data_IF_241296326752
#
_entry.id   IF_241296326752
#
_cell.length_a   1.000
_cell.length_b   1.000
_cell.length_c   1.000
_cell.angle_alpha   90.00
_cell.angle_beta   90.00
_cell.angle_gamma   90.00
#
_symmetry.space_group_name_H-M   'P 1'
#
loop_
_entity.id
_entity.type
_entity.pdbx_description
1 polymer ?
#
# COMPACT_ATOMS: atom_id res chain seq x y z
N UNK A 1 -0.94 -5.30 20.61
CA UNK A 1 -0.82 -6.71 20.32
C UNK A 1 -1.36 -7.70 21.00
N UNK A 2 -0.62 -7.54 22.35
CA UNK A 2 -0.61 -8.06 23.29
C UNK A 2 -1.94 -8.66 24.48
N UNK A 3 -3.27 -7.45 24.09
CA UNK A 3 -4.59 -7.59 24.10
C UNK A 3 -5.35 -8.40 23.20
N UNK A 4 -5.37 -8.76 22.19
CA UNK A 4 -5.96 -9.55 21.60
C UNK A 4 -5.83 -10.52 21.41
N UNK A 5 -4.53 -10.95 21.67
CA UNK A 5 -4.33 -12.54 21.85
C UNK A 5 -4.46 -13.18 23.68
N UNK A 6 -4.52 -12.39 24.85
CA UNK A 6 -5.52 -12.61 25.70
C UNK A 6 -6.91 -12.91 25.90
N UNK A 7 -7.49 -11.95 24.82
CA UNK A 7 -8.54 -12.01 25.07
C UNK A 7 -8.97 -13.39 24.32
N UNK A 8 -8.48 -12.89 22.65
CA UNK A 8 -8.49 -14.93 21.70
C UNK A 8 -8.25 -16.44 23.13
N UNK A 9 -6.72 -15.90 23.96
CA UNK A 9 -6.99 -17.18 24.69
C UNK A 9 -8.41 -17.40 25.99
N UNK A 10 -8.56 -16.31 26.19
CA UNK A 10 -9.35 -16.16 26.82
C UNK A 10 -10.83 -16.57 26.31
N UNK A 11 -11.26 -16.40 25.12
CA UNK A 11 -12.72 -16.78 24.39
C UNK A 11 -12.48 -18.77 24.38
N UNK A 12 -11.25 -19.12 23.62
CA UNK A 12 -11.14 -20.32 23.62
C UNK A 12 -11.20 -21.02 24.78
N UNK A 13 -10.34 -20.70 25.79
CA UNK A 13 -10.88 -21.44 27.34
C UNK A 13 -12.27 -21.35 27.65
N UNK A 14 -13.19 -20.40 27.59
CA UNK A 14 -14.53 -20.64 27.95
C UNK A 14 -14.96 -21.44 27.05
N UNK A 15 -14.88 -21.32 25.66
CA UNK A 15 -15.63 -22.49 24.57
C UNK A 15 -15.45 -23.56 24.86
N UNK A 16 -14.36 -24.22 25.35
CA UNK A 16 -13.92 -25.03 25.49
C UNK A 16 -14.40 -26.09 26.91
N UNK A 17 -14.32 -25.46 28.32
CA UNK A 17 -15.30 -24.98 29.33
C UNK A 17 -16.63 -25.35 28.75
N UNK A 18 -17.41 -24.86 28.27
CA UNK A 18 -18.84 -25.29 27.60
C UNK A 18 -18.97 -26.20 26.90
N UNK A 19 -18.43 -26.76 26.63
CA UNK A 19 -18.40 -28.27 25.80
C UNK A 19 -18.47 -29.21 25.92
N UNK A 20 -17.26 -29.15 27.40
CA UNK A 20 -17.15 -30.37 28.25
C UNK A 20 -18.64 -30.16 29.16
N UNK A 21 -19.08 -28.97 29.42
CA UNK A 21 -20.49 -29.15 30.19
C UNK A 21 -21.09 -29.60 29.16
N UNK A 22 -21.59 -29.31 27.90
CA UNK A 22 -22.93 -29.68 27.00
C UNK A 22 -22.68 -31.40 26.91
N UNK A 23 -21.28 -32.05 26.50
CA UNK A 23 -21.02 -33.54 26.45
C UNK A 23 -21.78 -34.07 27.69
N UNK A 24 -21.52 -33.89 29.05
CA UNK A 24 -22.04 -34.20 30.07
C UNK A 24 -23.47 -34.09 30.44
N UNK A 25 -24.44 -32.59 29.88
CA UNK A 25 -26.22 -32.52 29.71
C UNK A 25 -26.41 -33.45 29.37
N UNK A 26 -25.83 -33.62 27.76
CA UNK A 26 -25.99 -34.36 27.04
C UNK A 26 -26.08 -36.18 27.19
N UNK A 27 -25.19 -36.93 28.07
CA UNK A 27 -25.11 -37.91 28.69
C UNK A 27 -26.44 -38.31 29.44
N UNK A 28 -26.55 -37.42 30.49
CA UNK A 28 -27.23 -37.14 31.51
C UNK A 28 -28.89 -37.25 31.23
N UNK A 29 -28.89 -36.50 30.22
CA UNK A 29 -29.79 -36.31 29.37
C UNK A 29 -30.56 -37.94 28.26
N UNK A 30 -29.85 -38.36 28.17
CA UNK A 30 -29.95 -39.75 27.28
C UNK A 30 -30.61 -40.80 28.42
N UNK A 31 -29.62 -40.61 29.35
CA UNK A 31 -29.76 -41.56 30.97
C UNK A 31 -31.09 -41.36 31.12
N UNK A 32 -31.26 -39.89 31.99
CA UNK A 32 -32.58 -39.50 31.86
C UNK A 32 -33.73 -40.13 30.84
N UNK A 33 -34.04 -40.00 30.10
CA UNK A 33 -34.65 -40.74 28.77
C UNK A 33 -34.89 -41.87 29.00
N UNK A 34 -34.22 -42.75 28.82
CA UNK A 34 -33.99 -44.47 29.17
C UNK A 34 -35.03 -44.63 30.13
N UNK A 35 -34.32 -44.48 31.42
CA UNK A 35 -34.85 -44.12 32.83
C UNK A 35 -36.49 -44.34 32.53
N UNK A 36 -36.86 -42.86 32.55
CA UNK A 36 -38.55 -42.80 31.74
C UNK A 36 -39.04 -43.61 31.10
N UNK A 37 -38.34 -44.39 29.95
CA UNK A 37 -38.93 -45.59 28.98
C UNK A 37 -38.95 -46.33 29.99
N UNK A 38 -38.20 -47.11 30.54
CA UNK A 38 -38.08 -48.39 31.82
C UNK A 38 -39.10 -47.75 32.92
N UNK A 39 -39.12 -47.06 33.62
CA UNK A 39 -40.06 -46.33 34.57
C UNK A 39 -41.76 -47.29 33.99
N UNK A 40 -41.95 -46.48 32.66
CA UNK A 40 -42.92 -46.04 32.48
C UNK A 40 -43.39 -48.08 31.81
N UNK A 41 -42.62 -48.77 31.37
CA UNK A 41 -42.99 -50.14 31.30
C UNK A 41 -43.23 -50.79 32.23
N UNK A 42 -42.55 -50.13 33.71
CA UNK A 42 -42.83 -51.32 34.98
C UNK A 42 -43.85 -50.56 35.91
N UNK A 43 -44.96 -49.25 34.68
CA UNK A 43 -45.94 -48.75 36.10
C UNK A 43 -44.98 -48.38 37.17
N UNK A 44 -43.86 -47.94 37.20
CA UNK A 44 -43.49 -47.13 38.45
C UNK A 44 -43.60 -44.95 38.10
N UNK A 45 -44.58 -44.96 38.75
CA UNK A 45 -44.77 -43.54 38.28
C UNK A 45 -44.31 -42.71 39.35
N UNK A 46 -44.25 -43.07 40.46
CA UNK A 46 -43.38 -42.34 41.53
C UNK A 46 -42.07 -41.61 40.53
N UNK A 47 -40.80 -43.07 40.26
CA UNK A 47 -39.71 -42.70 39.49
C UNK A 47 -39.58 -41.88 38.31
N UNK A 48 -40.95 -42.06 37.49
CA UNK A 48 -41.14 -41.78 36.42
C UNK A 48 -41.58 -39.55 36.84
N UNK A 49 -42.09 -39.40 37.87
CA UNK A 49 -42.57 -38.44 38.10
C UNK A 49 -40.86 -37.47 38.40
N UNK A 50 -39.90 -38.21 39.10
CA UNK A 50 -38.77 -37.71 39.49
C UNK A 50 -37.65 -37.27 38.53
N UNK A 51 -37.80 -38.85 37.13
CA UNK A 51 -37.14 -38.65 36.30
C UNK A 51 -37.30 -37.12 35.33
N UNK A 52 -39.01 -36.97 35.56
CA UNK A 52 -39.36 -35.40 34.32
C UNK A 52 -38.83 -34.24 35.12
N UNK A 53 -38.96 -34.18 36.33
CA UNK A 53 -38.25 -33.39 37.26
C UNK A 53 -36.50 -33.12 36.92
N UNK A 54 -36.12 -34.24 36.77
CA UNK A 54 -34.49 -34.14 36.31
C UNK A 54 -34.49 -33.69 35.19
N UNK A 55 -35.21 -34.21 34.23
CA UNK A 55 -34.48 -33.70 32.65
C UNK A 55 -35.57 -32.14 32.89
N UNK A 56 -36.56 -31.54 33.69
CA UNK A 56 -36.52 -30.15 33.86
C UNK A 56 -35.09 -29.54 34.16
N UNK A 57 -34.87 -29.74 35.25
CA UNK A 57 -33.38 -29.39 35.23
C UNK A 57 -32.66 -29.27 34.45
N UNK A 58 -32.21 -30.19 33.51
CA UNK A 58 -31.05 -30.78 32.60
C UNK A 58 -31.57 -29.73 31.39
N UNK A 59 -33.23 -29.19 31.22
CA UNK A 59 -33.48 -28.68 30.08
C UNK A 59 -33.23 -26.60 30.45
N UNK A 60 -33.45 -26.59 31.94
CA UNK A 60 -32.97 -25.22 32.89
C UNK A 60 -31.41 -24.77 32.83
N UNK A 61 -30.47 -25.58 32.56
CA UNK A 61 -28.97 -25.53 32.52
C UNK A 61 -28.76 -25.75 30.88
N UNK A 62 -29.27 -26.29 30.09
CA UNK A 62 -29.18 -25.89 28.38
C UNK A 62 -29.39 -24.85 28.28
N UNK A 63 -30.65 -23.95 28.41
CA UNK A 63 -30.92 -23.00 28.37
C UNK A 63 -29.96 -21.74 28.72
N UNK A 64 -29.54 -21.95 29.76
CA UNK A 64 -27.99 -21.07 30.55
C UNK A 64 -27.21 -21.18 30.07
N UNK A 65 -26.67 -22.28 29.33
CA UNK A 65 -25.48 -22.57 28.57
C UNK A 65 -25.65 -21.55 27.44
N UNK A 66 -26.58 -22.12 26.59
CA UNK A 66 -26.71 -21.00 25.83
C UNK A 66 -26.85 -19.87 25.92
N UNK A 67 -27.81 -19.14 26.89
CA UNK A 67 -27.18 -17.67 26.90
C UNK A 67 -26.14 -17.63 26.81
N UNK A 68 -25.22 -18.20 28.13
CA UNK A 68 -23.32 -18.27 28.08
C UNK A 68 -22.69 -18.06 26.85
N UNK A 69 -23.55 -18.89 25.64
CA UNK A 69 -22.24 -19.08 24.23
C UNK A 69 -23.04 -17.78 23.69
N UNK A 70 -24.39 -17.06 23.36
CA UNK A 70 -24.58 -16.20 23.22
C UNK A 70 -23.89 -15.13 23.43
N UNK A 71 -23.75 -15.07 24.27
CA UNK A 71 -22.24 -13.85 25.16
C UNK A 71 -21.53 -13.89 24.17
N UNK A 72 -20.67 -15.02 24.76
CA UNK A 72 -19.36 -15.33 23.96
C UNK A 72 -19.44 -14.87 22.56
N UNK A 73 -20.16 -15.71 21.99
CA UNK A 73 -20.23 -15.30 20.48
C UNK A 73 -20.34 -13.94 20.04
N UNK A 74 -21.03 -13.19 20.60
CA UNK A 74 -21.08 -11.76 20.84
C UNK A 74 -20.15 -10.77 20.69
N UNK A 75 -19.17 -11.37 22.05
CA UNK A 75 -17.54 -10.96 22.13
C UNK A 75 -17.03 -11.24 21.23
N UNK A 76 -16.79 -12.38 20.70
CA UNK A 76 -16.25 -13.11 19.53
C UNK A 76 -16.25 -11.99 18.48
N UNK A 77 -17.60 -11.86 17.80
CA UNK A 77 -17.73 -10.92 16.63
C UNK A 77 -17.08 -9.34 16.82
N UNK A 78 -17.57 -8.68 17.75
CA UNK A 78 -16.91 -7.60 18.23
C UNK A 78 -15.09 -7.40 18.10
N UNK A 79 -14.57 -8.49 18.50
CA UNK A 79 -13.12 -8.73 18.54
C UNK A 79 -13.33 -8.92 16.87
N UNK A 80 -13.76 -9.79 15.89
CA UNK A 80 -13.33 -9.93 14.77
C UNK A 80 -13.68 -8.42 14.08
N UNK A 81 -14.56 -7.97 14.19
CA UNK A 81 -14.85 -6.67 14.05
C UNK A 81 -13.83 -5.38 13.96
N UNK A 82 -13.53 -5.48 15.01
CA UNK A 82 -12.15 -4.09 15.38
C UNK A 82 -11.09 -5.05 14.89
N UNK A 83 -10.72 -6.37 14.68
CA UNK A 83 -9.56 -7.14 14.11
C UNK A 83 -9.87 -6.64 12.65
N UNK A 84 -11.17 -6.56 11.77
CA UNK A 84 -11.02 -6.51 10.23
C UNK A 84 -10.48 -5.10 9.85
N UNK A 85 -11.46 -3.66 10.77
CA UNK A 85 -11.08 -2.69 10.78
C UNK A 85 -9.32 -2.12 10.93
N UNK A 86 -8.95 -2.43 11.78
CA UNK A 86 -7.15 -2.61 12.00
C UNK A 86 -6.66 -3.18 10.46
N UNK A 87 -6.94 -4.19 10.19
CA UNK A 87 -6.61 -4.97 8.88
C UNK A 87 -6.34 -3.98 7.71
N UNK A 88 -8.00 -3.78 7.31
CA UNK A 88 -8.39 -2.88 6.35
C UNK A 88 -7.62 -1.34 6.10
N UNK A 89 -7.20 -1.15 7.55
CA UNK A 89 -6.90 0.35 7.72
C UNK A 89 -4.83 0.05 7.30
N UNK A 90 -4.45 -0.90 7.64
CA UNK A 90 -3.19 -1.36 7.58
C UNK A 90 -2.82 -1.54 6.62
N UNK A 91 -3.93 -2.17 5.79
CA UNK A 91 -3.35 -2.39 4.31
C UNK A 91 -3.83 -1.07 3.10
N UNK A 92 -4.69 -0.55 3.32
CA UNK A 92 -4.79 0.59 2.52
C UNK A 92 -3.21 1.88 2.93
N UNK A 93 -3.04 2.03 4.16
CA UNK A 93 -1.89 2.42 4.25
C UNK A 93 0.02 2.09 3.84
N UNK A 94 -0.08 0.49 3.60
CA UNK A 94 0.45 0.16 2.87
C UNK A 94 0.78 0.24 1.33
N UNK A 95 -0.78 0.01 1.14
CA UNK A 95 -0.78 0.83 -0.66
C UNK A 95 -0.50 2.09 -0.56
N UNK A 96 -0.70 3.12 0.08
CA UNK A 96 -0.09 4.15 0.06
C UNK A 96 1.78 4.37 0.06
N UNK A 97 2.21 3.57 1.00
CA UNK A 97 3.50 3.87 0.99
C UNK A 97 3.80 3.18 -0.49
N UNK A 98 3.69 2.15 -0.85
CA UNK A 98 4.08 1.50 -1.77
C UNK A 98 3.87 2.44 -2.71
N UNK A 99 3.11 2.83 -3.43
CA UNK A 99 3.08 3.97 -4.41
C UNK A 99 4.18 5.07 -4.09
N UNK A 100 4.26 5.56 -3.13
CA UNK A 100 5.07 6.85 -2.39
C UNK A 100 6.68 6.04 -2.71
N UNK A 101 6.69 5.05 -2.30
CA UNK A 101 8.11 4.16 -2.31
C UNK A 101 8.41 3.94 -4.07
N UNK A 102 7.39 4.00 -4.97
CA UNK A 102 7.73 3.59 -6.33
C UNK A 102 7.87 4.82 -6.60
N UNK A 103 7.10 5.92 -6.56
CA UNK A 103 7.49 7.44 -6.83
C UNK A 103 8.87 8.19 -6.34
N UNK A 104 8.92 7.45 -5.00
CA UNK A 104 10.44 7.78 -4.90
C UNK A 104 11.54 7.27 -5.32
N UNK A 105 11.37 6.00 -5.93
CA UNK A 105 12.33 5.21 -6.66
C UNK A 105 12.74 5.77 -8.22
N UNK A 106 11.79 6.13 -8.37
CA UNK A 106 11.53 6.61 -9.80
C UNK A 106 11.73 8.22 -9.87
N UNK A 107 11.42 9.44 -9.43
CA UNK A 107 12.35 10.29 -8.65
C UNK A 107 13.52 10.63 -8.70
N UNK A 108 14.28 9.55 -7.98
CA UNK A 108 15.70 9.14 -7.28
C UNK A 108 16.61 8.59 -8.64
N UNK A 109 15.90 7.93 -8.90
CA UNK A 109 16.82 6.97 -10.50
C UNK A 109 16.74 8.23 -11.33
N UNK A 110 15.90 8.78 -11.69
CA UNK A 110 16.11 9.48 -13.36
C UNK A 110 16.54 10.76 -12.63
N UNK A 111 16.48 11.89 -11.64
CA UNK A 111 17.41 12.92 -11.46
C UNK A 111 18.62 12.66 -11.68
N UNK A 112 19.48 11.05 -11.41
CA UNK A 112 21.11 11.78 -11.86
C UNK A 112 21.42 11.51 -13.14
N UNK A 113 20.40 11.24 -13.95
CA UNK A 113 20.34 10.71 -15.51
C UNK A 113 19.99 12.36 -15.85
N UNK A 114 19.42 12.92 -15.49
CA UNK A 114 18.68 14.25 -15.70
C UNK A 114 19.60 15.47 -15.52
N UNK A 115 20.88 15.23 -14.23
CA UNK A 115 21.76 15.86 -13.79
C UNK A 115 23.25 15.59 -14.86
N UNK A 116 23.04 14.74 -15.73
CA UNK A 116 24.38 14.08 -16.76
C UNK A 116 23.66 14.44 -17.75
N UNK A 117 22.28 14.52 -18.06
CA UNK A 117 22.04 15.22 -19.78
C UNK A 117 22.10 16.98 -19.45
N UNK A 118 21.97 17.34 -18.16
CA UNK A 118 21.75 19.00 -18.37
C UNK A 118 23.44 19.23 -18.12
N UNK A 119 24.38 18.58 -17.49
CA UNK A 119 25.93 18.90 -17.67
C UNK A 119 26.21 18.40 -18.66
N UNK A 120 26.12 17.66 -20.09
CA UNK A 120 26.24 17.21 -21.23
C UNK A 120 25.69 19.05 -22.13
N UNK A 121 24.43 19.42 -21.86
CA UNK A 121 24.03 20.50 -22.54
C UNK A 121 24.93 21.64 -21.80
N UNK A 122 25.28 21.74 -20.25
CA UNK A 122 26.21 22.81 -19.95
C UNK A 122 27.86 22.45 -21.08
N UNK A 123 28.23 21.54 -21.15
CA UNK A 123 29.36 20.96 -21.67
C UNK A 123 29.76 21.84 -23.31
N UNK A 124 28.05 20.93 -23.65
CA UNK A 124 28.05 21.84 -25.48
C UNK A 124 28.04 23.14 -25.65
N UNK A 125 26.75 23.52 -24.96
CA UNK A 125 25.80 24.77 -25.13
C UNK A 125 27.17 26.15 -24.64
N UNK A 126 27.50 25.77 -23.58
CA UNK A 126 28.39 26.68 -22.86
C UNK A 126 28.01 26.82 -21.52
N UNK A 127 28.86 26.81 -20.45
CA UNK A 127 28.24 26.94 -19.06
C UNK A 127 27.35 28.68 -18.80
N UNK A 128 28.20 29.28 -19.51
CA UNK A 128 27.31 30.81 -19.28
C UNK A 128 26.35 30.79 -19.90
N UNK A 129 26.22 30.50 -21.15
CA UNK A 129 25.11 30.23 -22.24
C UNK A 129 23.52 29.59 -21.70
N UNK A 130 23.95 28.14 -20.96
CA UNK A 130 22.83 27.94 -20.32
C UNK A 130 22.27 28.53 -19.05
N UNK A 131 23.20 29.07 -17.74
CA UNK A 131 23.12 29.77 -17.15
C UNK A 131 22.09 31.18 -17.58
N UNK A 132 22.46 31.60 -18.80
CA UNK A 132 21.77 33.03 -19.06
C UNK A 132 20.63 32.16 -19.55
N UNK A 133 20.22 31.33 -20.49
CA UNK A 133 18.91 30.68 -20.81
C UNK A 133 18.40 30.08 -19.29
N UNK A 134 18.52 29.17 -18.66
CA UNK A 134 18.44 29.00 -17.64
C UNK A 134 17.59 30.24 -16.53
N UNK A 135 18.40 30.75 -16.27
CA UNK A 135 17.63 32.72 -15.64
C UNK A 135 16.36 32.91 -16.19
N UNK A 136 16.57 33.01 -17.41
CA UNK A 136 15.45 33.51 -18.70
C UNK A 136 14.11 32.80 -18.58
N UNK A 137 14.45 31.38 -18.53
CA UNK A 137 13.12 30.59 -18.93
C UNK A 137 12.52 30.76 -17.28
N UNK A 138 13.39 31.01 -16.08
CA UNK A 138 12.77 31.78 -14.77
C UNK A 138 12.17 32.61 -14.80
N UNK A 139 12.64 34.03 -15.31
CA UNK A 139 11.71 35.09 -15.60
C UNK A 139 10.84 34.98 -16.65
N UNK A 140 11.00 34.24 -17.18
CA UNK A 140 9.83 34.31 -18.17
C UNK A 140 8.57 33.50 -17.46
N UNK A 141 8.79 32.63 -16.45
CA UNK A 141 7.82 32.14 -15.76
C UNK A 141 6.97 32.86 -14.90
N UNK A 142 8.40 33.58 -14.09
CA UNK A 142 7.43 34.82 -13.19
C UNK A 142 6.88 36.48 -13.96
N UNK A 143 7.19 36.00 -15.13
CA UNK A 143 6.23 36.92 -15.97
C UNK A 143 7.21 37.98 -16.18
N UNK A 144 8.27 38.49 -16.02
CA UNK A 144 9.26 39.32 -16.13
C UNK A 144 9.46 39.70 -17.60
N UNK A 145 9.58 40.85 -17.94
CA UNK A 145 10.65 41.06 -19.09
C UNK A 145 11.73 40.96 -19.31
N UNK A 146 12.26 40.14 -21.03
CA UNK A 146 13.78 39.65 -20.96
C UNK A 146 14.10 40.77 -21.31
N UNK A 147 15.87 40.77 -21.18
CA UNK A 147 16.44 40.95 -22.37
C UNK A 147 16.98 40.62 -23.33
N UNK A 148 17.29 41.54 -24.26
CA UNK A 148 17.62 40.98 -25.83
C UNK A 148 18.67 39.62 -25.42
N UNK A 149 19.61 39.96 -24.86
CA UNK A 149 20.79 38.69 -24.31
C UNK A 149 20.01 37.77 -23.70
N UNK A 150 18.85 37.69 -22.96
CA UNK A 150 18.14 36.48 -22.83
C UNK A 150 17.24 36.05 -23.52
N UNK A 151 16.84 37.00 -24.37
CA UNK A 151 16.15 36.48 -25.61
C UNK A 151 17.05 35.14 -26.51
N UNK A 152 18.34 35.70 -26.74
CA UNK A 152 19.56 34.74 -27.82
C UNK A 152 19.43 33.93 -27.06
N UNK A 153 19.81 33.75 -26.14
CA UNK A 153 20.60 32.45 -25.27
C UNK A 153 19.16 31.19 -24.83
N UNK A 154 17.83 31.51 -25.11
CA UNK A 154 17.02 31.19 -24.94
C UNK A 154 16.80 30.38 -26.53
N UNK A 155 16.85 31.37 -27.37
CA UNK A 155 16.88 30.74 -28.98
C UNK A 155 17.95 29.78 -29.38
N UNK A 156 19.24 30.39 -28.74
CA UNK A 156 20.59 29.27 -28.74
C UNK A 156 20.56 27.94 -28.26
N UNK A 157 19.54 27.78 -27.05
CA UNK A 157 19.20 26.79 -26.50
C UNK A 157 17.74 26.08 -27.17
N UNK A 158 17.31 26.96 -27.76
CA UNK A 158 16.09 26.44 -28.44
C UNK A 158 16.75 25.40 -29.81
N UNK A 159 17.70 26.17 -30.43
CA UNK A 159 18.13 25.68 -31.79
C UNK A 159 19.14 24.08 -31.46
N UNK A 160 19.77 24.02 -29.94
CA UNK A 160 20.30 23.05 -29.63
C UNK A 160 19.74 21.95 -28.91
N UNK A 161 18.33 22.50 -28.65
CA UNK A 161 17.63 21.16 -28.36
C UNK A 161 16.92 20.18 -29.40
N UNK A 162 16.83 21.03 -30.79
CA UNK A 162 16.50 20.84 -32.25
C UNK A 162 17.07 19.56 -32.48
N UNK A 163 18.51 19.51 -32.15
CA UNK A 163 19.16 18.19 -32.68
C UNK A 163 18.83 17.06 -31.47
N UNK A 164 18.28 17.15 -30.70
CA UNK A 164 18.03 16.26 -29.53
C UNK A 164 16.62 15.83 -29.50
N UNK A 165 15.73 16.48 -30.50
CA UNK A 165 13.99 16.35 -30.51
C UNK A 165 13.43 17.02 -29.42
N UNK A 166 13.96 17.85 -28.36
CA UNK A 166 13.68 18.55 -27.34
C UNK A 166 13.18 19.67 -27.57
N UNK A 167 12.22 20.13 -26.76
CA UNK A 167 11.65 21.78 -26.73
C UNK A 167 12.25 22.21 -25.50
N UNK A 168 11.75 23.28 -24.70
CA UNK A 168 12.20 24.10 -23.84
C UNK A 168 11.25 23.39 -22.82
N UNK A 169 9.77 22.85 -23.13
CA UNK A 169 8.48 22.33 -22.35
C UNK A 169 9.12 20.87 -21.68
N UNK A 170 10.16 20.69 -22.80
CA UNK A 170 10.79 18.79 -21.98
C UNK A 170 12.07 19.34 -21.61
N UNK A 171 12.47 20.71 -21.07
CA UNK A 171 13.60 20.66 -20.43
C UNK A 171 13.08 21.02 -18.76
N UNK A 172 12.03 22.21 -19.31
CA UNK A 172 11.26 22.35 -17.34
C UNK A 172 10.72 21.72 -16.93
N UNK A 173 9.86 20.03 -17.70
CA UNK A 173 9.53 19.07 -16.96
C UNK A 173 10.84 18.46 -16.35
N UNK A 174 12.07 18.35 -17.12
CA UNK A 174 12.74 17.58 -16.57
C UNK A 174 13.40 18.30 -15.18
N UNK A 175 13.86 19.59 -15.61
CA UNK A 175 13.80 20.45 -14.22
C UNK A 175 13.00 19.93 -13.20
N UNK A 176 11.48 20.16 -13.32
CA UNK A 176 10.84 20.03 -12.42
C UNK A 176 10.88 18.85 -11.56
N UNK A 177 11.24 17.77 -12.54
CA UNK A 177 11.24 16.59 -11.69
C UNK A 177 12.29 16.32 -11.19
N UNK A 178 13.29 16.54 -11.31
CA UNK A 178 14.97 16.56 -10.26
C UNK A 178 14.64 17.81 -9.29
N UNK A 179 13.83 18.91 -9.46
CA UNK A 179 13.42 19.44 -7.91
C UNK A 179 12.64 18.78 -6.88
N UNK A 180 11.86 17.83 -7.67
CA UNK A 180 10.83 16.81 -6.66
C UNK A 180 11.00 16.19 -6.34
N UNK A 181 12.58 15.70 -6.52
CA UNK A 181 13.47 14.42 -6.53
C UNK A 181 14.08 14.83 -4.85
N UNK A 182 14.01 14.04 -4.17
CA UNK A 182 14.56 13.84 -2.65
C UNK A 182 15.99 14.06 -2.54
N UNK A 183 17.30 14.96 -2.38
CA UNK A 183 18.27 14.90 -2.73
C UNK A 183 18.70 13.67 -1.77
N UNK A 184 18.13 13.44 -0.53
CA UNK A 184 18.30 12.14 0.45
C UNK A 184 18.79 10.52 -0.17
N UNK A 185 17.89 10.30 -1.42
CA UNK A 185 17.79 9.28 -2.25
C UNK A 185 18.66 9.64 -3.36
N UNK A 186 20.05 8.62 -3.34
CA UNK A 186 21.06 8.33 -4.69
C UNK A 186 20.15 7.24 -5.41
N UNK A 187 20.64 7.63 -6.92
CA UNK A 187 20.09 6.56 -7.85
C UNK A 187 20.95 5.48 -7.11
N UNK A 188 19.84 3.80 -7.50
CA UNK A 188 20.22 2.59 -7.14
C UNK A 188 21.66 1.83 -8.23
N UNK A 189 22.69 2.64 -8.74
CA UNK A 189 23.85 2.38 -9.54
C UNK A 189 22.72 2.05 -11.08
N UNK A 190 21.88 2.11 -11.36
CA UNK A 190 21.37 2.07 -12.36
C UNK A 190 22.37 2.33 -13.97
N UNK A 191 22.28 1.47 -14.79
CA UNK A 191 23.18 1.80 -16.06
C UNK A 191 21.78 2.01 -17.52
N UNK A 192 22.86 2.69 -18.16
CA UNK A 192 21.57 3.33 -19.13
C UNK A 192 20.66 2.51 -19.50
N UNK A 193 21.25 1.28 -19.94
CA UNK A 193 19.99 0.24 -20.55
C UNK A 193 18.70 -0.07 -19.88
N UNK A 194 19.05 -0.17 -18.48
CA UNK A 194 18.62 -0.30 -17.61
C UNK A 194 17.45 0.93 -17.18
N UNK A 195 17.84 1.90 -17.29
CA UNK A 195 17.05 3.19 -17.20
C UNK A 195 15.88 3.28 -18.39
N UNK A 196 16.45 2.86 -19.53
CA UNK A 196 15.64 2.88 -21.09
C UNK A 196 14.59 1.87 -20.99
N UNK A 197 15.12 0.69 -19.59
CA UNK A 197 13.86 -0.42 -19.98
C UNK A 197 12.99 -0.11 -18.65
N UNK A 198 13.46 0.33 -17.74
CA UNK A 198 12.09 0.36 -16.71
C UNK A 198 11.69 1.83 -17.31
N UNK A 199 11.84 2.65 -17.99
CA UNK A 199 11.01 3.69 -18.84
C UNK A 199 10.03 2.75 -19.34
N UNK A 200 10.11 1.58 -19.65
CA UNK A 200 8.76 1.44 -20.67
C UNK A 200 7.72 0.20 -20.00
N UNK A 201 8.10 0.43 -18.31
CA UNK A 201 7.01 -0.04 -17.43
C UNK A 201 6.08 0.88 -17.47
N UNK A 202 5.04 -0.02 -16.95
CA UNK A 202 4.10 1.17 -16.87
C UNK A 202 3.94 1.98 -15.69
N UNK A 203 3.84 3.28 -16.11
CA UNK A 203 3.73 4.56 -14.96
C UNK A 203 2.32 5.14 -14.00
N UNK A 204 2.42 5.35 -12.97
CA UNK A 204 1.87 6.40 -12.28
C UNK A 204 1.27 7.41 -13.21
N UNK A 205 0.48 7.86 -13.42
CA UNK A 205 -0.51 8.93 -14.26
C UNK A 205 0.03 10.28 -13.88
N UNK A 206 0.71 10.63 -12.53
CA UNK A 206 1.36 11.77 -12.27
C UNK A 206 2.53 11.96 -12.93
N UNK A 207 3.08 10.31 -13.05
CA UNK A 207 4.32 10.09 -13.79
C UNK A 207 4.63 10.17 -15.33
N UNK A 208 3.42 10.28 -16.27
CA UNK A 208 3.37 9.66 -17.41
C UNK A 208 4.03 11.09 -18.32
N UNK A 209 3.64 12.28 -17.40
CA UNK A 209 3.85 13.31 -17.93
C UNK A 209 5.85 13.25 -18.43
N UNK A 210 6.73 12.88 -17.27
CA UNK A 210 8.13 12.65 -17.84
C UNK A 210 8.65 12.34 -18.95
N UNK A 211 7.86 10.75 -18.93
CA UNK A 211 8.41 9.96 -20.14
C UNK A 211 8.85 10.49 -21.09
N UNK A 212 8.01 10.96 -22.02
CA UNK A 212 8.57 11.58 -22.93
C UNK A 212 9.81 12.42 -22.75
N UNK A 213 10.12 13.42 -22.28
CA UNK A 213 11.23 13.90 -22.02
C UNK A 213 12.28 13.08 -21.55
N UNK A 214 12.64 12.39 -20.60
CA UNK A 214 13.00 11.27 -20.36
C UNK A 214 13.81 10.24 -21.17
N UNK A 215 13.10 10.25 -22.36
CA UNK A 215 14.00 9.02 -23.34
C UNK A 215 14.34 9.73 -24.56
N UNK A 216 14.19 11.11 -24.43
CA UNK A 216 14.56 11.84 -25.61
C UNK A 216 16.04 12.40 -25.09
N UNK A 217 15.86 12.50 -23.54
CA UNK A 217 17.25 12.60 -22.96
C UNK A 217 18.37 11.78 -23.01
N UNK A 218 17.58 10.55 -22.62
CA UNK A 218 18.55 9.22 -22.31
C UNK A 218 19.19 8.77 -24.05
N UNK A 219 18.23 9.02 -24.68
CA UNK A 219 18.22 8.94 -26.00
C UNK A 219 19.56 9.86 -26.87
N UNK A 220 20.03 10.99 -26.42
CA UNK A 220 20.39 12.34 -26.56
C UNK A 220 22.03 12.06 -25.72
N UNK A 221 22.36 11.49 -24.52
CA UNK A 221 22.83 10.87 -23.86
C UNK A 221 23.30 10.10 -24.71
N UNK A 222 23.31 9.07 -25.15
CA UNK A 222 23.51 7.73 -25.61
C UNK A 222 24.26 8.34 -27.04
N UNK A 223 23.80 8.83 -27.84
CA UNK A 223 24.29 9.49 -29.28
C UNK A 223 25.42 10.21 -28.75
N UNK A 224 25.33 11.08 -27.94
CA UNK A 224 26.94 11.86 -27.78
C UNK A 224 28.02 10.91 -27.17
N UNK A 225 27.80 9.88 -26.20
CA UNK A 225 28.53 8.69 -26.15
C UNK A 225 29.08 7.95 -27.38
N UNK A 226 28.45 7.93 -28.41
CA UNK A 226 28.72 7.04 -29.16
C UNK A 226 29.14 8.14 -30.63
N UNK A 227 28.74 8.89 -30.75
CA UNK A 227 29.22 9.94 -31.29
C UNK A 227 30.52 10.74 -31.35
N UNK A 228 31.50 9.95 -30.47
CA UNK A 228 32.90 10.38 -30.81
C UNK A 228 33.73 10.44 -31.52
N UNK A 229 34.09 11.57 -32.61
CA UNK A 229 34.70 11.87 -33.25
C UNK A 229 36.30 11.47 -32.56
#
# INVERSE_FOLDING_TARGET
MNDYNTRLSSFKRKGSKLEERFEVLKDENNECLEDIINNISENDKDQCIANIGKLGNIMKNTYEMVGEQTELTKKAISVVKELTAVMTHTRTRLDQLEIKVNRTEFLSNYRDWIKRFIDKVKDKLGEKEWRLAESALFYLESGMELTDEELNCIENLKDFLRDVEMTIDDIKLLREMRDKSNALFHSNGQNLMEAQTQLNNPLPDDLKIYKIPLQKALEAINNWRTSRF
#
